data_IF_282198954014
#
_entry.id   IF_282198954014
#
_cell.length_a   1.000
_cell.length_b   1.000
_cell.length_c   1.000
_cell.angle_alpha   90.00
_cell.angle_beta   90.00
_cell.angle_gamma   90.00
#
_symmetry.space_group_name_H-M   'P 1'
#
loop_
_entity.id
_entity.type
_entity.pdbx_description
1 polymer ?
#
# COMPACT_ATOMS: atom_id res chain seq x y z
N UNK A 1 12.15 16.27 4.06
CA UNK A 1 10.99 16.85 4.63
C UNK A 1 9.47 16.18 4.10
N UNK A 2 9.71 16.85 2.86
CA UNK A 2 8.52 16.54 1.82
C UNK A 2 8.13 14.86 1.80
N UNK A 3 9.25 14.11 1.44
CA UNK A 3 8.90 12.40 1.37
C UNK A 3 8.36 12.10 2.77
N UNK A 4 8.76 12.49 3.89
CA UNK A 4 8.33 12.01 4.73
C UNK A 4 7.28 12.28 5.25
N UNK A 5 6.47 13.87 5.38
CA UNK A 5 5.33 14.61 5.28
C UNK A 5 4.80 13.97 4.48
N UNK A 6 4.71 13.36 3.15
CA UNK A 6 3.90 12.28 2.24
C UNK A 6 3.64 11.30 3.21
N UNK A 7 4.84 10.18 3.65
CA UNK A 7 5.00 9.17 4.03
C UNK A 7 4.50 8.93 5.32
N UNK A 8 4.49 9.89 6.38
CA UNK A 8 3.33 9.78 7.54
C UNK A 8 1.48 10.01 7.04
N UNK A 9 1.47 10.75 6.17
CA UNK A 9 0.52 10.67 5.85
C UNK A 9 -0.46 9.40 5.02
N UNK A 10 0.09 9.58 4.21
CA UNK A 10 -0.33 8.48 2.70
C UNK A 10 -1.91 7.39 3.21
N UNK A 11 -1.25 6.48 4.40
CA UNK A 11 -1.85 5.33 4.96
C UNK A 11 -3.17 5.80 6.58
N UNK A 12 -3.12 7.12 6.21
CA UNK A 12 -4.00 7.67 7.80
C UNK A 12 -5.61 7.03 7.44
N UNK A 13 -6.50 6.80 6.16
CA UNK A 13 -7.49 6.60 6.12
C UNK A 13 -7.85 5.25 6.08
N UNK A 14 -6.78 4.15 6.23
CA UNK A 14 -6.75 2.88 6.11
C UNK A 14 -7.53 2.20 6.60
N UNK A 15 -8.37 0.94 6.54
CA UNK A 15 -9.17 0.73 7.64
C UNK A 15 -9.20 -0.54 8.11
N UNK A 16 -9.49 -1.19 9.65
CA UNK A 16 -9.35 -2.07 9.59
C UNK A 16 -8.93 -3.23 8.69
N UNK A 17 -8.14 -4.69 9.34
CA UNK A 17 -7.60 -5.45 8.09
C UNK A 17 -7.67 -4.97 6.91
N UNK A 18 -6.28 -4.05 6.33
CA UNK A 18 -5.56 -3.31 5.59
C UNK A 18 -6.97 -3.33 4.42
N UNK A 19 -6.40 -3.79 3.08
CA UNK A 19 -7.45 -3.79 1.82
C UNK A 19 -8.46 -4.57 1.92
N UNK A 20 -8.50 -5.80 3.16
CA UNK A 20 -9.66 -6.67 2.81
C UNK A 20 -10.54 -5.80 3.78
N UNK A 21 -10.68 -4.70 4.60
CA UNK A 21 -11.54 -3.88 4.93
C UNK A 21 -11.93 -2.58 4.04
N UNK A 22 -10.83 -2.46 3.02
CA UNK A 22 -11.10 -1.51 1.93
C UNK A 22 -12.03 -1.72 1.30
N UNK A 23 -11.80 -3.28 0.83
CA UNK A 23 -12.48 -3.94 -0.34
C UNK A 23 -14.15 -3.94 0.50
N UNK A 24 -14.03 -4.86 1.83
CA UNK A 24 -15.82 -4.45 2.29
C UNK A 24 -16.21 -3.29 2.36
N UNK A 25 -15.85 -2.15 2.43
CA UNK A 25 -16.13 -0.82 2.57
C UNK A 25 -16.31 -0.26 1.28
N UNK A 26 -15.71 -0.61 -0.12
CA UNK A 26 -15.72 -0.45 -1.05
C UNK A 26 -17.42 -0.96 -1.85
N UNK A 27 -17.72 -2.34 -0.70
CA UNK A 27 -18.83 -2.84 -1.84
C UNK A 27 -19.88 -2.18 -0.98
N UNK A 28 -19.99 -1.80 -0.31
CA UNK A 28 -21.45 -1.20 0.25
C UNK A 28 -21.37 0.54 0.36
N UNK A 29 -20.02 1.39 0.43
CA UNK A 29 -19.72 2.59 0.23
C UNK A 29 -18.63 3.15 -0.46
N UNK A 30 -18.78 4.03 -1.58
CA UNK A 30 -17.57 4.26 -2.31
C UNK A 30 -16.25 4.56 -1.58
N UNK A 31 -15.20 3.64 -1.33
CA UNK A 31 -14.28 4.01 -0.18
C UNK A 31 -13.52 3.49 -1.08
N UNK A 32 -12.14 4.68 -0.96
CA UNK A 32 -10.24 4.33 -1.00
C UNK A 32 -9.87 4.79 -0.19
N UNK A 33 -8.58 4.08 0.78
CA UNK A 33 -8.17 5.00 1.67
C UNK A 33 -7.58 5.78 1.35
N UNK A 34 -6.64 6.46 -0.10
CA UNK A 34 -5.80 7.75 0.01
C UNK A 34 -6.73 8.45 -0.47
N UNK A 35 -8.35 8.73 -0.56
CA UNK A 35 -9.07 9.79 -0.55
C UNK A 35 -9.28 9.96 0.88
N UNK A 36 -9.57 8.59 1.46
CA UNK A 36 -10.14 8.89 3.07
C UNK A 36 -9.07 9.62 4.01
N UNK A 37 -7.16 9.23 3.53
CA UNK A 37 -6.19 9.96 3.91
C UNK A 37 -6.23 11.28 3.86
N UNK A 38 -6.34 11.60 2.19
CA UNK A 38 -6.69 13.31 2.30
C UNK A 38 -7.89 13.81 3.25
N UNK A 39 -9.22 13.02 3.22
CA UNK A 39 -9.99 14.03 4.04
C UNK A 39 -9.55 13.97 5.84
N UNK A 40 -8.79 12.37 6.05
CA UNK A 40 -8.16 13.08 7.43
C UNK A 40 -7.62 14.11 7.51
N UNK A 41 -6.63 14.74 7.16
CA UNK A 41 -5.54 15.53 7.36
C UNK A 41 -6.11 16.76 6.57
N UNK A 42 -7.12 17.02 5.75
CA UNK A 42 -7.75 18.00 5.39
C UNK A 42 -9.08 18.62 6.19
N UNK A 43 -9.60 17.59 6.83
CA UNK A 43 -10.79 17.53 7.57
C UNK A 43 -11.01 17.24 9.05
N UNK A 44 -10.77 16.03 9.27
CA UNK A 44 -11.03 15.48 10.55
C UNK A 44 -9.62 16.15 11.37
N UNK A 45 -8.84 16.02 11.18
CA UNK A 45 -7.59 16.21 12.48
C UNK A 45 -7.81 17.45 13.00
N UNK A 46 -7.26 17.61 14.35
CA UNK A 46 -7.02 18.93 14.91
C UNK A 46 -8.77 19.32 14.92
N UNK A 47 -9.64 18.66 15.58
CA UNK A 47 -11.12 18.84 15.89
C UNK A 47 -12.01 19.48 14.71
N UNK A 48 -11.83 19.11 13.61
CA UNK A 48 -12.52 19.37 12.34
C UNK A 48 -11.70 20.51 11.80
N UNK A 49 -10.35 21.00 12.00
CA UNK A 49 -9.95 22.23 11.30
C UNK A 49 -8.83 21.61 10.02
N UNK A 50 -8.57 20.35 10.04
CA UNK A 50 -8.13 19.79 9.56
C UNK A 50 -5.93 20.35 9.94
N UNK A 51 -4.88 20.19 9.19
CA UNK A 51 -4.01 20.05 9.19
C UNK A 51 -3.00 21.17 8.22
N UNK A 52 -3.94 21.57 7.32
CA UNK A 52 -3.47 22.84 6.40
C UNK A 52 -1.94 22.23 5.81
N UNK A 53 -2.14 20.98 5.23
CA UNK A 53 -0.87 20.57 4.47
C UNK A 53 -0.88 21.71 3.19
N UNK A 54 0.66 21.13 2.78
CA UNK A 54 0.44 22.29 1.10
C UNK A 54 0.08 21.24 -0.15
N UNK A 55 -0.24 21.91 -1.12
CA UNK A 55 -0.83 20.96 -2.02
C UNK A 55 -0.08 19.72 -2.59
N UNK A 56 1.37 19.72 -2.49
CA UNK A 56 2.48 18.88 -2.83
C UNK A 56 2.49 17.32 -1.74
N UNK A 57 2.13 17.87 -0.51
CA UNK A 57 2.03 16.82 0.44
C UNK A 57 0.45 16.01 0.26
N UNK A 58 -0.28 16.83 -0.31
CA UNK A 58 -1.75 16.73 -0.34
C UNK A 58 -1.60 15.93 -1.56
N UNK A 59 -1.14 15.92 -2.71
CA UNK A 59 -1.11 15.50 -3.73
C UNK A 59 -0.20 13.88 -3.94
N UNK A 60 0.50 14.05 -2.82
CA UNK A 60 1.79 12.45 -2.76
C UNK A 60 0.73 12.11 -2.11
N UNK A 61 0.00 12.17 -0.28
CA UNK A 61 -1.17 11.40 -0.06
C UNK A 61 -1.76 10.61 -0.84
N UNK A 62 -2.93 11.96 -2.26
CA UNK A 62 -3.70 10.95 -2.70
C UNK A 62 -3.28 10.23 -3.90
N UNK A 63 -2.32 10.26 -5.08
CA UNK A 63 -1.90 9.80 -5.57
C UNK A 63 -0.93 8.44 -5.18
N UNK A 64 -0.41 8.29 -4.53
CA UNK A 64 0.53 7.25 -3.48
C UNK A 64 -0.05 5.81 -4.07
N UNK A 65 -1.32 5.42 -4.16
CA UNK A 65 -1.10 3.88 -4.77
C UNK A 65 -0.72 3.74 -6.31
N UNK A 66 -0.98 2.52 -6.66
CA UNK A 66 0.25 2.02 -7.90
C UNK A 66 -0.36 2.61 -9.35
N UNK A 67 -2.26 3.04 -9.27
CA UNK A 67 -2.59 3.56 -10.14
C UNK A 67 -2.08 5.32 -10.41
N UNK A 68 -1.79 5.70 -9.25
CA UNK A 68 -1.82 6.79 -9.04
C UNK A 68 -0.19 7.58 -9.63
N UNK A 69 -0.63 9.28 -9.60
CA UNK A 69 0.97 9.95 -11.22
C UNK A 69 1.23 10.91 -10.28
N UNK A 70 1.69 11.21 -8.96
CA UNK A 70 1.99 12.11 -8.06
C UNK A 70 3.13 12.81 -9.02
N UNK A 71 2.54 14.43 -8.88
CA UNK A 71 3.73 15.43 -9.33
C UNK A 71 5.03 15.88 -9.27
N UNK A 72 4.94 15.82 -8.04
CA UNK A 72 6.08 15.78 -7.25
C UNK A 72 7.34 14.73 -7.54
N UNK A 73 8.32 14.98 -7.76
CA UNK A 73 9.33 13.64 -7.35
C UNK A 73 9.67 13.15 -6.37
N UNK A 74 9.30 13.64 -4.96
CA UNK A 74 8.82 13.26 -3.69
C UNK A 74 7.91 12.57 -3.51
N UNK A 75 6.82 12.55 -4.46
CA UNK A 75 5.79 11.68 -4.64
C UNK A 75 6.16 10.34 -5.16
N UNK A 76 7.01 10.52 -6.13
CA UNK A 76 6.93 9.27 -6.87
C UNK A 76 7.76 8.64 -5.83
N UNK A 77 9.05 9.34 -5.60
CA UNK A 77 9.69 8.57 -4.37
C UNK A 77 8.76 8.00 -3.72
N UNK A 78 7.83 8.49 -2.78
CA UNK A 78 6.76 7.55 -1.80
C UNK A 78 6.19 6.50 -2.58
N UNK A 79 5.35 6.48 -3.81
CA UNK A 79 5.06 5.53 -4.33
C UNK A 79 5.51 4.20 -4.58
N UNK A 80 6.88 4.75 -5.31
CA UNK A 80 7.47 3.23 -5.44
C UNK A 80 8.39 2.89 -4.23
N UNK A 81 8.52 3.86 -3.15
CA UNK A 81 9.39 3.33 -1.85
C UNK A 81 7.69 2.26 -0.99
N UNK A 82 6.86 2.69 -0.88
CA UNK A 82 5.85 2.04 -0.57
C UNK A 82 5.61 0.68 -1.03
N UNK A 83 5.16 0.67 -2.47
CA UNK A 83 5.58 -0.31 -3.51
C UNK A 83 6.56 -1.55 -3.14
N UNK A 84 7.76 -0.91 -2.97
CA UNK A 84 9.11 -1.98 -2.35
C UNK A 84 8.63 -2.08 -1.31
N UNK A 85 8.46 -1.27 -0.04
CA UNK A 85 8.20 -1.88 0.91
C UNK A 85 7.07 -3.21 1.21
N UNK A 86 5.75 -3.02 0.68
CA UNK A 86 5.23 -3.62 0.95
C UNK A 86 5.48 -5.20 0.08
N UNK A 87 5.80 -5.17 -0.87
CA UNK A 87 6.35 -6.29 -1.81
C UNK A 87 7.20 -7.30 -0.64
N UNK A 88 8.52 -6.54 -0.09
CA UNK A 88 9.21 -6.91 0.67
C UNK A 88 8.61 -7.63 2.15
N UNK A 89 7.94 -6.84 2.87
CA UNK A 89 7.27 -7.27 4.22
C UNK A 89 6.36 -8.57 3.66
N UNK A 90 5.40 -8.77 2.76
CA UNK A 90 4.49 -9.28 2.66
C UNK A 90 5.21 -10.63 2.45
N UNK A 91 6.42 -10.62 1.42
CA UNK A 91 7.25 -11.85 1.18
C UNK A 91 8.28 -12.35 2.36
N UNK A 92 8.68 -11.37 3.36
CA UNK A 92 9.21 -11.87 4.61
C UNK A 92 8.28 -12.46 5.20
N UNK A 93 7.42 -11.72 5.45
CA UNK A 93 6.12 -12.79 6.68
C UNK A 93 5.73 -13.85 6.00
N UNK A 94 5.50 -13.86 5.09
CA UNK A 94 5.05 -15.12 3.87
C UNK A 94 6.34 -16.47 3.99
N UNK A 95 7.43 -16.12 3.54
CA UNK A 95 8.49 -17.59 4.32
C UNK A 95 8.59 -17.29 5.60
N UNK A 96 8.92 -16.64 6.78
CA UNK A 96 8.44 -16.70 8.30
C UNK A 96 7.22 -17.83 8.13
N UNK A 97 6.25 -17.14 7.96
CA UNK A 97 5.08 -18.43 8.18
C UNK A 97 4.94 -19.97 7.53
N UNK A 98 5.78 -19.65 6.13
CA UNK A 98 5.92 -21.19 6.34
C UNK A 98 5.28 -21.34 5.10
N UNK A 99 4.75 -20.27 4.37
CA UNK A 99 3.68 -20.09 3.69
C UNK A 99 4.36 -20.33 2.31
N UNK A 100 5.98 -19.90 2.11
CA UNK A 100 6.96 -19.62 1.13
C UNK A 100 8.23 -20.18 1.14
N UNK A 101 9.25 -20.63 0.42
CA UNK A 101 10.19 -20.40 0.83
C UNK A 101 10.91 -19.60 -0.35
N UNK A 102 12.42 -19.14 -0.11
CA UNK A 102 13.14 -18.68 -1.22
C UNK A 102 13.28 -19.61 -3.02
N UNK A 103 13.00 -20.88 -2.80
CA UNK A 103 13.32 -21.52 -3.68
C UNK A 103 11.86 -21.44 -4.35
N UNK A 104 10.84 -21.39 -3.82
CA UNK A 104 9.87 -21.51 -4.56
C UNK A 104 9.56 -20.08 -6.00
N UNK A 105 10.04 -19.33 -5.53
CA UNK A 105 10.84 -17.85 -6.21
C UNK A 105 10.90 -18.36 -7.85
N UNK A 106 10.46 -18.18 -9.00
CA UNK A 106 11.09 -18.20 -10.47
C UNK A 106 12.26 -17.71 -10.52
N UNK A 107 12.96 -18.69 -11.20
CA UNK A 107 14.26 -18.31 -11.48
C UNK A 107 14.95 -17.36 -12.15
N UNK A 108 13.82 -17.09 -13.36
CA UNK A 108 14.04 -15.85 -13.52
C UNK A 108 13.51 -14.63 -12.96
N UNK A 109 12.96 -14.18 -12.29
CA UNK A 109 13.04 -13.49 -11.42
C UNK A 109 14.24 -13.35 -10.20
N UNK A 110 14.68 -14.80 -9.61
CA UNK A 110 15.48 -14.76 -8.68
C UNK A 110 17.36 -14.04 -9.70
N UNK A 111 17.20 -14.48 -10.62
CA UNK A 111 18.53 -14.58 -11.74
C UNK A 111 18.99 -12.37 -11.77
N UNK A 112 17.34 -11.52 -11.80
CA UNK A 112 17.23 -10.37 -11.90
C UNK A 112 17.26 -9.73 -10.17
N UNK A 113 16.96 -10.32 -9.85
CA UNK A 113 16.36 -9.57 -8.48
C UNK A 113 17.34 -9.87 -7.48
N UNK A 114 17.80 -11.33 -7.24
CA UNK A 114 18.58 -11.31 -5.88
C UNK A 114 17.75 -12.85 -5.52
N UNK A 115 18.67 -13.90 -4.83
CA UNK A 115 17.78 -14.91 -3.97
C UNK A 115 17.83 -15.17 -2.51
N UNK A 116 17.46 -13.91 -2.16
CA UNK A 116 16.66 -13.72 -1.17
C UNK A 116 16.17 -12.40 -0.67
N UNK A 117 15.12 -12.33 0.44
CA UNK A 117 14.43 -10.86 0.20
C UNK A 117 15.62 -9.57 0.36
N UNK A 118 16.61 -9.66 1.13
CA UNK A 118 17.39 -8.40 1.36
C UNK A 118 17.98 -8.20 0.00
N UNK A 119 18.40 -9.06 -0.28
CA UNK A 119 19.16 -8.87 -2.34
C UNK A 119 18.36 -8.17 -3.22
N UNK A 120 17.04 -8.85 -3.01
CA UNK A 120 15.99 -8.29 -3.89
C UNK A 120 15.68 -6.70 -3.42
N UNK A 121 15.04 -6.41 -1.98
CA UNK A 121 14.64 -5.17 -2.33
C UNK A 121 16.06 -3.95 -2.62
N UNK A 122 17.18 -4.68 -1.71
CA UNK A 122 18.84 -3.98 -2.29
C UNK A 122 19.11 -3.38 -3.75
N UNK A 123 18.61 -4.86 -4.67
CA UNK A 123 18.79 -4.27 -6.33
C UNK A 123 18.05 -3.25 -6.67
N UNK A 124 16.73 -3.76 -6.33
CA UNK A 124 15.27 -2.72 -6.58
C UNK A 124 15.67 -1.22 -6.27
N UNK A 125 16.14 -0.63 -5.28
CA UNK A 125 16.83 0.52 -4.63
C UNK A 125 17.42 0.86 -5.19
N UNK A 126 18.72 -0.04 -5.49
CA UNK A 126 19.57 0.66 -6.21
C UNK A 126 19.45 0.71 -7.52
N UNK A 127 18.80 -0.18 -8.63
CA UNK A 127 18.16 0.05 -9.76
C UNK A 127 17.57 1.75 -9.98
N UNK A 128 16.63 1.84 -9.16
CA UNK A 128 15.70 3.15 -8.64
C UNK A 128 16.52 4.18 -8.81
N UNK A 129 17.56 4.24 -7.84
CA UNK A 129 18.70 5.50 -7.79
C UNK A 129 19.44 5.67 -8.82
N UNK A 130 19.77 4.58 -9.95
CA UNK A 130 20.55 4.68 -10.91
C UNK A 130 20.04 4.89 -12.02
N UNK A 131 18.41 4.74 -11.81
CA UNK A 131 18.14 5.18 -13.54
C UNK A 131 17.35 6.15 -13.26
N UNK A 132 17.19 7.03 -12.14
CA UNK A 132 16.55 8.44 -11.85
C UNK A 132 17.52 9.64 -11.53
N UNK A 133 18.54 8.94 -11.74
CA UNK A 133 19.54 9.95 -11.73
C UNK A 133 19.58 10.82 -12.63
N UNK A 134 19.49 12.44 -12.74
CA UNK A 134 19.62 13.45 -13.43
C UNK A 134 18.30 13.42 -14.79
N UNK A 135 17.01 12.96 -13.83
CA UNK A 135 15.80 12.79 -14.60
C UNK A 135 14.74 13.14 -14.18
N UNK A 136 14.11 13.78 -14.88
CA UNK A 136 12.75 14.33 -14.57
C UNK A 136 11.52 13.44 -13.97
N UNK A 137 11.89 12.15 -13.82
CA UNK A 137 10.89 11.37 -13.03
C UNK A 137 11.83 10.06 -12.17
N UNK A 138 10.69 9.47 -11.29
CA UNK A 138 11.65 8.20 -10.91
C UNK A 138 11.19 7.17 -11.70
N UNK A 139 12.00 6.19 -11.88
CA UNK A 139 11.94 5.17 -12.48
C UNK A 139 13.07 4.07 -12.52
N UNK A 140 12.69 3.04 -12.71
CA UNK A 140 13.02 1.34 -13.02
C UNK A 140 14.26 1.14 -13.91
N UNK A 141 15.06 0.68 -14.70
CA UNK A 141 15.37 -0.48 -15.90
C UNK A 141 14.44 -1.30 -15.85
N UNK A 142 13.86 -1.57 -17.48
CA UNK A 142 12.85 -2.41 -17.81
C UNK A 142 12.63 -3.69 -17.02
N UNK A 143 14.20 -4.09 -17.17
CA UNK A 143 14.67 -5.77 -16.57
C UNK A 143 14.01 -5.14 -15.12
N UNK A 144 14.25 -4.78 -14.31
CA UNK A 144 13.79 -4.66 -13.20
C UNK A 144 12.48 -4.47 -12.63
N UNK A 145 12.06 -3.59 -13.02
CA UNK A 145 10.27 -2.94 -13.19
C UNK A 145 9.46 -4.84 -13.41
N UNK A 146 9.96 -4.86 -15.04
CA UNK A 146 9.13 -6.15 -15.45
C UNK A 146 9.57 -7.44 -14.02
N UNK A 147 10.57 -7.60 -13.54
CA UNK A 147 10.96 -8.73 -12.67
C UNK A 147 10.20 -8.58 -11.63
N UNK A 148 10.20 -7.14 -10.45
CA UNK A 148 9.25 -6.80 -9.84
C UNK A 148 7.13 -6.82 -10.10
N UNK A 149 7.36 -6.52 -11.44
CA UNK A 149 5.70 -7.14 -11.82
C UNK A 149 5.65 -8.73 -11.88
N UNK A 150 6.67 -9.47 -12.36
CA UNK A 150 6.51 -10.85 -12.23
C UNK A 150 6.50 -11.09 -10.83
N UNK A 151 7.15 -10.66 -10.10
CA UNK A 151 7.38 -11.40 -8.56
C UNK A 151 5.99 -10.93 -7.71
N UNK A 152 5.46 -9.90 -7.85
CA UNK A 152 4.21 -9.19 -7.18
C UNK A 152 2.87 -10.16 -7.91
N UNK A 153 2.97 -10.45 -9.30
CA UNK A 153 2.01 -11.44 -10.00
C UNK A 153 2.45 -12.73 -8.62
N UNK A 154 3.46 -13.41 -8.95
CA UNK A 154 3.92 -14.65 -8.24
C UNK A 154 3.27 -14.62 -6.54
N UNK A 155 3.47 -13.35 -5.89
CA UNK A 155 3.11 -13.05 -4.57
C UNK A 155 1.36 -13.38 -4.74
N UNK A 156 0.65 -12.01 -5.77
CA UNK A 156 -1.12 -12.56 -5.57
C UNK A 156 -1.18 -13.72 -5.67
N UNK A 157 -0.42 -14.87 -6.66
CA UNK A 157 -1.14 -16.44 -6.63
C UNK A 157 -1.11 -17.18 -5.77
N UNK A 158 0.19 -17.07 -5.35
CA UNK A 158 0.62 -18.38 -4.04
C UNK A 158 0.66 -17.63 -2.76
N UNK A 159 0.43 -16.58 -2.50
CA UNK A 159 0.37 -15.95 -1.28
C UNK A 159 -1.36 -15.38 -0.29
N UNK A 160 -1.74 -14.13 -1.35
CA UNK A 160 -2.63 -13.59 -1.45
C UNK A 160 -4.17 -13.99 -1.42
N UNK A 161 -4.31 -15.30 -2.69
CA UNK A 161 -5.03 -16.26 -2.62
C UNK A 161 -4.87 -17.33 -2.15
N UNK A 162 -4.24 -18.08 -1.11
CA UNK A 162 -3.79 -18.40 -0.31
C UNK A 162 -5.20 -19.31 0.50
N UNK A 163 -5.96 -20.17 0.24
CA UNK A 163 -6.83 -20.62 1.53
C UNK A 163 -7.29 -20.54 2.64
N UNK A 164 -5.61 -20.53 3.11
CA UNK A 164 -5.56 -20.30 4.63
C UNK A 164 -5.61 -19.05 5.24
N UNK A 165 -5.02 -17.96 4.23
CA UNK A 165 -5.50 -16.34 4.39
C UNK A 165 -6.64 -16.03 4.49
N UNK A 166 -7.04 -16.58 2.98
CA UNK A 166 -8.79 -16.03 2.63
C UNK A 166 -10.04 -16.46 3.56
N UNK A 167 -9.66 -18.19 4.22
CA UNK A 167 -11.31 -18.10 5.67
C UNK A 167 -10.90 -17.27 6.63
N UNK A 168 -9.66 -16.17 7.04
CA UNK A 168 -9.86 -15.19 7.98
C UNK A 168 -10.24 -14.09 7.63
N UNK A 169 -9.97 -13.59 6.38
CA UNK A 169 -10.41 -12.35 5.35
C UNK A 169 -11.62 -12.82 5.21
N UNK A 170 -12.66 -13.07 5.14
CA UNK A 170 -13.51 -13.47 4.39
C UNK A 170 -14.88 -12.85 6.31
N UNK A 171 -14.36 -13.35 7.40
CA UNK A 171 -14.37 -12.78 8.39
C UNK A 171 -14.44 -11.10 8.71
N UNK A 172 -13.29 -10.97 8.73
CA UNK A 172 -12.58 -9.50 8.80
C UNK A 172 -13.80 -8.47 7.54
N UNK A 173 -14.17 -9.39 6.27
CA UNK A 173 -15.15 -8.92 5.49
C UNK A 173 -16.37 -8.56 5.76
N UNK A 174 -16.76 -9.30 6.12
CA UNK A 174 -18.35 -9.07 6.89
C UNK A 174 -18.38 -8.72 7.93
N UNK A 175 -17.36 -8.75 8.91
CA UNK A 175 -17.42 -8.03 10.60
C UNK A 175 -17.48 -5.97 9.96
N UNK A 176 -16.62 -6.08 9.20
CA UNK A 176 -16.56 -4.84 8.41
C UNK A 176 -18.11 -3.99 8.02
N UNK A 177 -18.87 -5.21 7.18
CA UNK A 177 -20.35 -4.83 6.38
C UNK A 177 -21.01 -4.40 7.76
N UNK A 178 -20.73 -5.69 8.71
CA UNK A 178 -22.03 -5.37 9.24
C UNK A 178 -21.73 -4.39 10.55
N UNK A 179 -20.65 -3.63 10.58
CA UNK A 179 -20.53 -2.78 11.83
C UNK A 179 -21.11 -1.34 11.10
N UNK A 180 -20.63 -1.29 9.38
CA UNK A 180 -20.74 -0.13 8.99
C UNK A 180 -22.63 -0.32 8.60
N UNK A 181 -22.97 -1.26 8.36
CA UNK A 181 -24.57 -1.35 8.31
C UNK A 181 -25.76 -1.20 9.45
N UNK A 182 -24.74 -1.59 10.99
CA UNK A 182 -25.39 -1.26 12.21
C UNK A 182 -24.89 0.30 12.47
N UNK A 183 -24.18 0.73 12.24
CA UNK A 183 -23.59 2.49 12.30
C UNK A 183 -25.05 3.24 11.65
N UNK A 184 -24.91 3.14 10.17
CA UNK A 184 -25.33 3.70 9.50
C UNK A 184 -27.11 3.71 9.58
N UNK A 185 -27.70 2.70 10.71
CA UNK A 185 -29.00 2.53 10.47
C UNK A 185 -29.25 3.26 12.05
N UNK A 186 -28.19 3.41 12.96
CA UNK A 186 -27.85 3.94 14.41
C UNK A 186 -26.94 4.82 14.46
N UNK A 187 -26.97 5.64 13.99
CA UNK A 187 -25.65 7.08 14.45
C UNK A 187 -25.71 7.47 15.71
N UNK A 188 -26.50 7.23 16.00
CA UNK A 188 -27.17 8.04 17.59
C UNK A 188 -25.90 6.47 18.59
N UNK A 189 -25.64 5.58 18.58
CA UNK A 189 -24.43 4.59 18.81
C UNK A 189 -23.17 5.07 18.62
N UNK A 190 -22.87 5.70 17.92
CA UNK A 190 -21.60 6.34 17.46
C UNK A 190 -21.10 6.82 19.04
N UNK A 191 -19.78 6.60 19.27
CA UNK A 191 -19.07 7.28 20.64
C UNK A 191 -18.89 8.58 20.38
N UNK A 192 -19.71 9.49 21.72
CA UNK A 192 -19.74 11.47 21.06
C UNK A 192 -18.39 11.71 20.85
N UNK A 193 -17.86 11.45 20.52
CA UNK A 193 -16.48 12.24 20.01
C UNK A 193 -16.39 12.15 18.79
N UNK A 194 -17.50 11.12 17.61
CA UNK A 194 -17.30 11.13 16.68
C UNK A 194 -18.89 11.71 15.69
#
# INVERSE_FOLDING_TARGET
DLVEAIALGHDLGHTPFGHAGERALNNVYHFSHNKQSLRVVDCIEKAGRGLNLTWEVRDGILNHQTAGHPHTLEGQVMRISDKLAYIYHDMDDAIRGGILTEDDIPADIRNILGNSCKERLNKMIHDVIINSMDRPEICMSPAVEKAMSDLRKFMFENVYLNPKAKGEEDKAVHMIEQLFDYYMKRPEALPQQF
#
